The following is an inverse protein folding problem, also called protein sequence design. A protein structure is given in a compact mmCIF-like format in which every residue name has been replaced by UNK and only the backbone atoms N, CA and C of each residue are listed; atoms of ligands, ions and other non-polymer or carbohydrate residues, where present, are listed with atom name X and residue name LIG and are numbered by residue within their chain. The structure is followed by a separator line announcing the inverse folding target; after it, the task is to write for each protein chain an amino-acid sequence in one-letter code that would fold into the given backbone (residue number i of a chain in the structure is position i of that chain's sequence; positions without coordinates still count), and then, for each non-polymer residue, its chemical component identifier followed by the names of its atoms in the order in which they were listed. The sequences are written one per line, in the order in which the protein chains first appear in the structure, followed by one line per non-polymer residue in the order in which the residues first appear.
data_IF_395022796910
#
_entry.id   IF_395022796910
#
_cell.length_a   1.000
_cell.length_b   1.000
_cell.length_c   1.000
_cell.angle_alpha   90.00
_cell.angle_beta   90.00
_cell.angle_gamma   90.00
#
_symmetry.space_group_name_H-M   'P 1'
#
loop_
_entity.id
_entity.type
_entity.pdbx_description
1 polymer ?
#
# COMPACT_ATOMS: atom_id res chain seq x y z
N UNK A 1 -10.51 -8.29 -19.26
CA UNK A 1 -11.19 -8.22 -17.86
C UNK A 1 -10.08 -7.68 -17.11
N UNK A 2 -10.33 -6.56 -16.66
CA UNK A 2 -9.09 -6.78 -15.75
C UNK A 2 -9.55 -6.32 -13.93
N UNK A 3 -9.31 -7.63 -13.59
CA UNK A 3 -9.75 -7.82 -12.14
C UNK A 3 -9.03 -7.17 -11.68
N UNK A 4 -9.27 -6.13 -10.86
CA UNK A 4 -9.06 -4.57 -10.13
C UNK A 4 -9.30 -5.86 -8.63
N UNK A 5 -8.02 -6.28 -8.03
CA UNK A 5 -8.08 -7.41 -6.86
C UNK A 5 -8.28 -5.89 -6.07
N UNK A 6 -9.01 -5.87 -5.29
CA UNK A 6 -9.36 -4.79 -4.28
C UNK A 6 -8.27 -5.56 -2.92
N UNK A 7 -7.47 -5.77 -2.80
CA UNK A 7 -7.02 -6.81 -1.54
C UNK A 7 -6.17 -5.58 -0.66
N UNK A 8 -6.35 -4.12 -1.29
CA UNK A 8 -5.76 -3.01 -0.15
C UNK A 8 -6.68 -1.99 0.12
N UNK A 9 -7.66 -1.69 -0.12
CA UNK A 9 -8.88 -0.56 0.10
C UNK A 9 -9.66 -0.89 1.26
N UNK A 10 -9.08 -0.54 2.25
CA UNK A 10 -9.94 -0.44 3.52
C UNK A 10 -10.99 0.70 3.21
N UNK A 11 -12.31 0.88 3.28
CA UNK A 11 -13.05 2.11 3.69
C UNK A 11 -12.19 3.21 4.23
N UNK A 12 -12.29 4.69 4.26
CA UNK A 12 -11.76 5.60 5.12
C UNK A 12 -12.97 5.59 6.39
N UNK A 13 -11.75 5.61 7.81
CA UNK A 13 -12.85 5.59 8.57
C UNK A 13 -14.07 6.67 8.44
N UNK A 14 -15.01 6.50 9.24
CA UNK A 14 -16.29 7.73 8.99
C UNK A 14 -16.00 8.87 10.35
N UNK A 15 -14.90 8.55 11.05
CA UNK A 15 -14.68 9.16 12.35
C UNK A 15 -12.78 9.56 12.40
N UNK A 16 -12.73 10.84 12.32
CA UNK A 16 -11.43 11.40 12.93
C UNK A 16 -10.59 12.40 11.12
N UNK A 17 -9.67 12.66 11.36
CA UNK A 17 -8.92 13.24 10.28
C UNK A 17 -8.52 11.90 9.20
N UNK A 18 -8.72 12.11 8.32
CA UNK A 18 -8.24 11.30 7.03
C UNK A 18 -6.84 11.41 6.73
N UNK A 19 -5.64 10.35 7.05
CA UNK A 19 -4.77 10.51 6.35
C UNK A 19 -4.50 10.75 4.90
N UNK A 20 -3.72 12.40 4.60
CA UNK A 20 -3.58 12.64 3.47
C UNK A 20 -2.94 12.04 2.12
N UNK A 21 -2.13 11.58 2.76
CA UNK A 21 -1.12 10.50 2.39
C UNK A 21 -1.43 9.23 1.58
N UNK A 22 -2.15 8.88 2.15
CA UNK A 22 -2.96 7.28 1.96
C UNK A 22 -4.40 7.46 1.86
N UNK A 23 -4.71 9.13 1.95
CA UNK A 23 -6.25 9.15 1.78
C UNK A 23 -7.31 8.45 2.37
N UNK A 24 -6.93 7.97 3.63
CA UNK A 24 -7.74 6.91 4.52
C UNK A 24 -7.80 5.53 4.41
N UNK A 25 -6.95 5.03 3.14
CA UNK A 25 -6.70 3.41 2.93
C UNK A 25 -6.06 2.94 4.64
N UNK A 26 -4.64 3.51 4.83
CA UNK A 26 -3.67 2.80 5.66
C UNK A 26 -2.33 2.54 4.89
N UNK A 27 -2.57 2.25 3.84
CA UNK A 27 -1.34 1.89 2.60
C UNK A 27 -1.60 2.56 1.65
N UNK A 28 -0.39 2.78 1.32
CA UNK A 28 0.78 3.51 -0.38
C UNK A 28 1.05 2.28 -0.86
N UNK A 29 1.21 2.32 -2.34
CA UNK A 29 1.76 1.84 -3.24
C UNK A 29 3.37 1.57 -2.44
N UNK A 30 3.91 0.05 -3.03
CA UNK A 30 5.46 -0.03 -2.36
C UNK A 30 6.72 1.28 -3.37
N UNK A 31 7.41 1.53 -2.85
CA UNK A 31 8.21 2.68 -3.23
C UNK A 31 9.24 1.96 -3.91
N UNK A 32 9.62 0.44 -3.80
CA UNK A 32 10.85 -0.16 -4.37
C UNK A 32 9.66 -0.76 -5.26
N UNK A 33 8.97 -1.01 -5.98
CA UNK A 33 8.24 -1.55 -6.75
C UNK A 33 7.11 -1.09 -7.66
N UNK A 34 7.10 0.16 -7.54
CA UNK A 34 6.20 1.08 -7.68
C UNK A 34 4.90 0.45 -7.74
N UNK A 35 4.56 0.17 -6.92
CA UNK A 35 3.14 -1.00 -6.89
C UNK A 35 2.44 -2.39 -7.21
N UNK A 36 3.52 -2.59 -8.13
CA UNK A 36 3.54 -3.92 -9.05
C UNK A 36 4.24 -5.31 -8.56
N UNK A 37 4.68 -5.01 -7.47
CA UNK A 37 4.67 -6.80 -6.67
C UNK A 37 6.10 -7.28 -7.17
N UNK A 38 6.63 -6.74 -8.05
CA UNK A 38 8.09 -7.59 -8.91
C UNK A 38 8.83 -5.98 -9.39
N UNK A 39 9.94 -7.27 -9.03
CA UNK A 39 11.42 -5.78 -9.95
C UNK A 39 11.36 -6.16 -11.30
N UNK A 40 11.70 -5.68 -12.31
CA UNK A 40 12.15 -5.55 -13.92
C UNK A 40 10.50 -5.82 -14.60
N UNK A 41 9.62 -5.61 -13.93
CA UNK A 41 7.95 -5.55 -14.80
C UNK A 41 7.26 -6.98 -14.27
N UNK A 42 5.81 -6.73 -14.41
CA UNK A 42 5.13 -7.83 -14.07
C UNK A 42 5.31 -9.21 -14.73
N UNK A 43 4.97 -10.31 -14.29
CA UNK A 43 5.39 -11.60 -14.86
C UNK A 43 4.34 -11.83 -15.87
N UNK A 44 3.43 -11.37 -16.20
CA UNK A 44 2.56 -11.36 -17.70
C UNK A 44 3.91 -10.58 -18.81
N UNK A 45 4.73 -9.80 -18.66
CA UNK A 45 5.28 -9.13 -19.44
C UNK A 45 7.04 -9.83 -19.53
N UNK A 46 6.96 -10.59 -18.83
CA UNK A 46 8.61 -11.63 -18.69
C UNK A 46 8.31 -12.44 -19.88
N UNK A 47 9.18 -12.54 -21.03
CA UNK A 47 9.00 -14.11 -21.87
C UNK A 47 9.24 -15.12 -21.58
N UNK A 48 9.02 -16.21 -22.53
CA UNK A 48 8.65 -17.33 -22.27
C UNK A 48 10.55 -18.01 -21.25
N UNK A 49 10.36 -18.40 -20.01
CA UNK A 49 11.61 -18.69 -19.46
C UNK A 49 12.06 -18.11 -18.58
N UNK A 50 12.08 -16.68 -18.40
CA UNK A 50 11.89 -15.47 -17.55
C UNK A 50 11.40 -15.62 -15.85
N UNK A 51 11.79 -15.68 -15.31
CA UNK A 51 10.93 -15.89 -13.64
C UNK A 51 11.46 -14.34 -13.31
N UNK A 52 10.06 -13.25 -12.61
CA UNK A 52 9.99 -12.53 -11.69
C UNK A 52 10.72 -12.42 -10.55
N UNK A 53 11.04 -11.82 -10.61
CA UNK A 53 12.06 -11.09 -9.47
C UNK A 53 11.39 -10.37 -8.62
N UNK A 54 10.82 -11.14 -7.80
CA UNK A 54 9.76 -10.48 -6.54
C UNK A 54 10.33 -9.53 -5.86
N UNK A 55 9.40 -8.67 -5.68
CA UNK A 55 10.00 -7.58 -4.39
C UNK A 55 9.93 -8.05 -3.20
N UNK A 56 11.24 -8.07 -2.26
CA UNK A 56 11.10 -8.54 -1.18
C UNK A 56 10.91 -7.21 0.00
N UNK A 57 10.45 -6.26 -0.40
CA UNK A 57 10.29 -5.27 0.76
C UNK A 57 8.74 -4.92 1.01
N UNK A 58 8.19 -5.55 -0.43
CA UNK A 58 6.57 -5.75 0.02
C UNK A 58 6.12 -7.03 -0.11
N UNK A 59 7.55 -7.95 0.06
CA UNK A 59 6.86 -9.37 -0.02
C UNK A 59 5.95 -9.85 -0.96
N UNK A 60 5.91 -9.25 -2.70
CA UNK A 60 5.27 -9.30 -3.54
C UNK A 60 3.59 -8.64 -3.73
N UNK A 61 3.41 -8.44 -2.28
CA UNK A 61 1.90 -7.68 -2.47
C UNK A 61 1.94 -6.34 -3.35
N UNK A 62 2.91 -5.32 -3.86
CA UNK A 62 3.12 -4.28 -4.48
C UNK A 62 2.32 -3.22 -3.41
N UNK A 63 2.67 -3.41 -1.98
CA UNK A 63 1.94 -1.79 -1.29
C UNK A 63 2.43 -1.99 -0.03
N UNK A 64 2.58 -1.50 0.88
CA UNK A 64 3.45 -0.74 2.12
C UNK A 64 2.42 0.04 2.96
N UNK A 65 2.52 -0.18 4.25
CA UNK A 65 1.87 0.21 5.46
C UNK A 65 2.29 2.04 5.20
N UNK A 66 0.82 2.69 5.10
CA UNK A 66 1.72 4.65 5.29
C UNK A 66 2.37 5.04 6.50
N UNK A 67 3.70 5.49 6.14
CA UNK A 67 4.25 5.79 7.13
C UNK A 67 3.52 6.80 8.26
N UNK A 68 2.85 8.23 7.75
CA UNK A 68 2.00 9.03 8.54
C UNK A 68 1.14 8.44 9.78
N UNK A 69 0.60 7.83 8.81
CA UNK A 69 -0.54 6.68 9.87
C UNK A 69 -0.38 5.71 10.46
N UNK A 70 0.67 5.16 10.15
CA UNK A 70 1.43 3.57 10.62
C UNK A 70 0.14 2.78 10.27
N UNK A 71 -0.48 2.87 9.01
CA UNK A 71 -1.48 1.74 8.89
C UNK A 71 -2.67 2.06 9.13
N UNK A 72 -3.13 2.97 9.99
CA UNK A 72 -4.64 3.05 10.44
C UNK A 72 -5.57 4.02 9.48
N UNK A 73 -4.89 4.54 8.56
CA UNK A 73 -5.78 5.26 7.81
C UNK A 73 -6.21 6.70 8.17
N UNK A 74 -5.86 6.89 9.42
CA UNK A 74 -6.26 8.56 10.13
C UNK A 74 -5.08 8.47 10.59
N UNK A 75 -4.64 10.19 11.13
CA UNK A 75 -3.99 10.43 12.20
C UNK A 75 -4.66 10.05 13.85
N UNK A 76 -3.63 10.08 14.37
CA UNK A 76 -4.03 9.50 15.87
C UNK A 76 -4.32 11.32 16.49
N UNK A 77 -5.37 10.98 17.09
CA UNK A 77 -5.52 12.32 18.18
C UNK A 77 -4.26 12.29 18.72
N UNK A 78 -3.49 13.51 19.10
CA UNK A 78 -2.59 13.48 19.87
C UNK A 78 -2.69 13.27 21.83
N UNK A 79 -1.60 12.61 21.57
CA UNK A 79 -1.43 11.45 23.31
C UNK A 79 -0.93 12.75 24.07
N UNK A 80 -2.05 13.50 24.44
CA UNK A 80 -1.80 14.54 25.53
C UNK A 80 -2.85 14.56 26.70
N UNK A 81 -2.81 15.04 27.80
CA UNK A 81 -3.78 15.54 28.99
C UNK A 81 -4.40 16.65 28.20
N UNK A 82 -5.64 16.87 28.10
CA UNK A 82 -6.34 18.12 27.87
C UNK A 82 -5.64 18.91 29.18
N UNK A 83 -5.30 19.97 29.34
CA UNK A 83 -4.93 20.78 30.29
C UNK A 83 -6.04 22.21 30.41
#
# INVERSE_FOLDING_TARGET
MMVSVKIFTRDPPSDGRACERCRGRGVVPCAVCSGEGCLGGRARILGPGVWPRWCAECRASGASGCGDCYGTGKYREPIGFRL
#
